data_IF_576831222811
#
_entry.id   IF_576831222811
#
_cell.length_a   1.000
_cell.length_b   1.000
_cell.length_c   1.000
_cell.angle_alpha   90.00
_cell.angle_beta   90.00
_cell.angle_gamma   90.00
#
_symmetry.space_group_name_H-M   'P 1'
#
loop_
_entity.id
_entity.type
_entity.pdbx_description
1 polymer ?
#
# COMPACT_ATOMS: atom_id res chain seq x y z
N UNK A 1 -0.55 7.26 31.06
CA UNK A 1 -0.32 8.40 31.02
C UNK A 1 0.09 8.29 29.10
N UNK A 2 1.56 8.02 29.07
CA UNK A 2 2.24 7.74 27.90
C UNK A 2 1.71 6.82 27.11
N UNK A 3 0.79 5.67 27.42
CA UNK A 3 0.31 4.97 26.16
C UNK A 3 -0.71 5.76 25.46
N UNK A 4 -1.98 6.60 25.63
CA UNK A 4 -2.68 7.14 25.73
C UNK A 4 -2.03 8.05 24.14
N UNK A 5 -0.72 8.73 25.00
CA UNK A 5 -0.69 9.58 23.97
C UNK A 5 0.52 9.25 22.93
N UNK A 6 0.44 7.81 22.53
CA UNK A 6 1.30 6.97 21.11
C UNK A 6 0.41 6.53 20.81
N UNK A 7 -0.42 6.41 21.29
CA UNK A 7 -1.61 5.97 20.39
C UNK A 7 -2.44 6.99 19.58
N UNK A 8 -2.62 8.01 20.15
CA UNK A 8 -3.47 8.94 19.65
C UNK A 8 -2.42 9.65 18.38
N UNK A 9 -1.08 9.67 18.58
CA UNK A 9 0.16 9.66 17.99
C UNK A 9 0.04 9.37 16.59
N UNK A 10 0.26 7.59 16.60
CA UNK A 10 -0.50 6.83 15.87
C UNK A 10 -1.17 6.20 15.12
N UNK A 11 -2.27 6.80 15.42
CA UNK A 11 -3.84 7.31 15.11
C UNK A 11 -3.58 8.11 14.18
N UNK A 12 -3.06 9.30 14.18
CA UNK A 12 -3.11 10.24 13.94
C UNK A 12 -2.04 10.48 12.56
N UNK A 13 -0.97 9.71 12.58
CA UNK A 13 0.19 9.76 11.35
C UNK A 13 -0.62 8.67 10.23
N UNK A 14 -1.31 7.81 10.57
CA UNK A 14 -2.20 7.16 9.75
C UNK A 14 -3.25 8.18 9.00
N UNK A 15 -3.95 8.48 9.94
CA UNK A 15 -5.36 9.09 9.27
C UNK A 15 -4.33 10.56 8.02
N UNK A 16 -3.20 11.01 8.70
CA UNK A 16 -2.58 12.05 7.62
C UNK A 16 -2.00 11.30 6.57
N UNK A 17 -1.20 10.12 6.69
CA UNK A 17 -1.62 9.39 5.56
C UNK A 17 -2.62 9.12 4.36
N UNK A 18 -3.84 8.78 5.29
CA UNK A 18 -4.58 8.42 4.07
C UNK A 18 -5.35 9.63 3.45
N UNK A 19 -5.22 10.69 3.92
CA UNK A 19 -5.94 12.27 3.79
C UNK A 19 -4.54 12.46 2.51
N UNK A 20 -3.48 12.39 3.12
CA UNK A 20 -2.29 12.48 1.94
C UNK A 20 -2.96 11.81 0.50
N UNK A 21 -2.97 10.76 0.96
CA UNK A 21 -3.13 9.51 -0.44
C UNK A 21 -4.30 9.93 -1.04
N UNK A 22 -5.36 10.16 -0.72
CA UNK A 22 -6.63 10.91 -1.36
C UNK A 22 -6.08 12.46 -2.26
N UNK A 23 -6.02 13.13 -1.10
CA UNK A 23 -5.31 14.01 -1.88
C UNK A 23 -4.38 14.01 -3.28
N UNK A 24 -3.49 12.86 -3.11
CA UNK A 24 -2.62 12.94 -4.34
C UNK A 24 -3.67 12.18 -5.56
N UNK A 25 -4.34 11.67 -5.34
CA UNK A 25 -4.96 10.42 -5.90
C UNK A 25 -6.29 11.68 -6.75
N UNK A 26 -6.36 13.24 -6.23
CA UNK A 26 -7.03 13.69 -6.84
C UNK A 26 -6.45 14.52 -7.39
N UNK A 27 -5.23 14.51 -7.18
CA UNK A 27 -4.36 15.27 -8.01
C UNK A 27 -3.71 14.72 -9.14
N UNK A 28 -3.58 13.41 -8.99
CA UNK A 28 -3.07 12.58 -10.39
C UNK A 28 -2.93 13.15 -11.64
N UNK A 29 -4.89 13.09 -12.32
CA UNK A 29 -5.64 13.64 -13.59
C UNK A 29 -4.30 14.80 -14.02
N UNK A 30 -4.37 15.92 -12.97
CA UNK A 30 -3.80 17.26 -13.39
C UNK A 30 -2.68 17.09 -13.65
N UNK A 31 -1.46 15.99 -12.56
CA UNK A 31 -0.40 16.37 -12.71
C UNK A 31 0.28 15.11 -13.95
N UNK A 32 -0.19 14.04 -14.29
CA UNK A 32 -0.38 13.21 -15.49
C UNK A 32 -0.49 14.11 -16.92
N UNK A 33 -1.78 15.28 -16.30
CA UNK A 33 -1.50 15.80 -18.06
C UNK A 33 -0.87 16.97 -17.99
N UNK A 34 -0.05 17.81 -16.85
CA UNK A 34 1.09 17.94 -16.97
C UNK A 34 2.83 17.80 -17.58
N UNK A 35 2.91 16.39 -16.69
CA UNK A 35 3.65 15.62 -17.46
C UNK A 35 3.61 15.42 -18.83
N UNK A 36 2.28 14.73 -19.53
CA UNK A 36 2.24 13.96 -20.60
C UNK A 36 2.69 15.71 -21.65
N UNK A 37 2.10 16.67 -21.53
CA UNK A 37 2.22 17.73 -21.98
C UNK A 37 3.71 18.59 -22.10
N UNK A 38 4.76 18.12 -20.99
CA UNK A 38 5.75 18.51 -20.96
C UNK A 38 7.14 17.80 -21.94
N UNK A 39 6.61 16.57 -21.94
CA UNK A 39 7.02 15.54 -22.05
C UNK A 39 7.86 15.17 -23.89
N UNK A 40 6.58 16.41 -24.78
CA UNK A 40 6.50 16.40 -25.88
C UNK A 40 6.48 14.92 -26.45
N UNK A 41 6.13 13.88 -25.89
CA UNK A 41 5.51 12.35 -26.30
C UNK A 41 4.46 12.93 -26.94
N UNK A 42 4.60 12.87 -28.61
CA UNK A 42 3.47 13.32 -29.74
C UNK A 42 2.53 11.66 -29.26
N UNK A 43 1.69 11.79 -28.53
CA UNK A 43 0.87 10.35 -27.90
C UNK A 43 -0.22 10.75 -29.01
N UNK A 44 0.41 9.96 -30.06
CA UNK A 44 -0.94 9.27 -31.37
C UNK A 44 -1.73 8.91 -30.96
N UNK A 45 -1.99 8.56 -30.01
CA UNK A 45 -3.32 7.96 -29.39
C UNK A 45 -4.24 8.84 -28.39
N UNK A 46 -5.64 8.72 -28.71
CA UNK A 46 -6.41 9.68 -28.06
C UNK A 46 -7.26 9.46 -26.43
N UNK A 47 -6.50 7.79 -26.67
CA UNK A 47 -7.53 7.38 -25.24
C UNK A 47 -6.06 6.45 -24.13
N UNK A 48 -4.59 6.68 -24.20
CA UNK A 48 -4.09 6.75 -23.58
C UNK A 48 -3.67 7.38 -22.16
N UNK A 49 -4.03 8.49 -22.18
CA UNK A 49 -4.29 9.35 -20.57
C UNK A 49 -5.17 8.44 -19.76
N UNK A 50 -6.38 7.99 -20.25
CA UNK A 50 -7.31 7.46 -19.58
C UNK A 50 -6.67 6.09 -19.27
N UNK A 51 -6.34 5.24 -19.68
CA UNK A 51 -5.40 4.10 -20.12
C UNK A 51 -4.53 4.56 -18.56
N UNK A 52 -3.82 4.86 -18.44
CA UNK A 52 -2.77 5.55 -17.55
C UNK A 52 -3.52 6.08 -17.06
N UNK A 53 -4.34 6.76 -16.45
CA UNK A 53 -5.09 7.20 -15.12
C UNK A 53 -5.75 5.88 -14.37
N UNK A 54 -6.46 4.82 -15.68
CA UNK A 54 -7.13 3.52 -15.12
C UNK A 54 -6.35 3.02 -14.04
N UNK A 55 -4.68 2.80 -14.41
CA UNK A 55 -3.74 1.86 -13.90
C UNK A 55 -3.22 2.52 -12.78
N UNK A 56 -3.02 3.98 -13.13
CA UNK A 56 -2.95 3.97 -11.57
C UNK A 56 -4.10 4.09 -10.13
N UNK A 57 -4.82 3.82 -11.03
CA UNK A 57 -6.43 3.96 -9.58
C UNK A 57 -6.29 2.50 -9.23
N UNK A 58 -5.62 1.45 -10.37
CA UNK A 58 -6.01 0.30 -9.98
C UNK A 58 -4.86 -0.58 -9.15
N UNK A 59 -3.36 0.42 -8.88
CA UNK A 59 -2.41 -0.04 -7.86
C UNK A 59 -2.70 0.61 -6.62
N UNK A 60 -3.84 1.56 -6.82
CA UNK A 60 -4.00 2.86 -5.94
C UNK A 60 -5.25 1.83 -4.64
N UNK A 61 -5.44 0.99 -5.61
CA UNK A 61 -7.31 0.44 -4.24
C UNK A 61 -5.91 -0.59 -3.72
N UNK A 62 -5.17 -1.55 -3.84
CA UNK A 62 -4.81 -2.47 -2.66
C UNK A 62 -4.05 -1.25 -1.31
N UNK A 63 -2.85 -0.35 -1.88
CA UNK A 63 -2.32 0.74 -1.11
C UNK A 63 -3.45 1.49 -0.38
N UNK A 64 -4.65 2.06 -0.45
CA UNK A 64 -5.44 2.23 0.00
C UNK A 64 -6.36 1.64 1.39
N UNK A 65 -6.32 0.07 1.07
CA UNK A 65 -6.84 -0.72 1.43
C UNK A 65 -6.61 -1.22 2.70
N UNK A 66 -4.70 -1.61 2.09
CA UNK A 66 -3.89 -1.45 3.49
C UNK A 66 -3.21 -0.38 4.21
N UNK A 67 -3.82 1.05 3.89
CA UNK A 67 -3.71 1.94 5.02
C UNK A 67 -5.18 1.82 6.14
N UNK A 68 -6.29 1.70 5.17
CA UNK A 68 -7.15 1.15 6.39
C UNK A 68 -7.38 0.10 6.92
N UNK A 69 -6.40 -1.12 6.63
CA UNK A 69 -6.03 -2.21 7.49
C UNK A 69 -5.26 -1.82 8.73
N UNK A 70 -3.58 -0.84 8.29
CA UNK A 70 -3.31 -0.42 9.49
C UNK A 70 -3.73 0.30 10.70
N UNK A 71 -4.88 1.26 9.87
CA UNK A 71 -5.29 2.13 10.64
C UNK A 71 -6.51 1.15 12.07
N UNK A 72 -7.07 0.02 11.28
CA UNK A 72 -7.53 -1.30 12.21
C UNK A 72 -6.62 -1.63 13.43
N UNK A 73 -5.00 -1.82 12.75
CA UNK A 73 -4.46 -2.65 13.57
C UNK A 73 -3.91 -1.53 14.89
N UNK A 74 -3.82 -0.37 14.35
CA UNK A 74 -3.10 0.92 15.21
C UNK A 74 -4.45 0.67 16.34
N UNK A 75 -5.69 0.87 16.10
CA UNK A 75 -6.46 1.13 17.35
C UNK A 75 -6.95 -0.41 18.06
N UNK A 76 -6.54 -1.60 17.31
CA UNK A 76 -7.07 -2.57 18.14
C UNK A 76 -5.35 -2.34 19.19
N UNK A 77 -4.45 -2.45 19.06
CA UNK A 77 -3.03 -2.03 19.48
C UNK A 77 -3.44 -1.48 20.89
N UNK A 78 -4.15 -0.47 20.92
CA UNK A 78 -4.62 -0.04 21.86
C UNK A 78 -5.63 0.18 22.82
N UNK A 79 -6.25 -0.68 22.63
CA UNK A 79 -7.44 -1.56 23.33
C UNK A 79 -6.37 -2.72 24.31
N UNK A 80 -7.62 -2.95 25.28
CA UNK A 80 -7.29 -3.66 26.14
C UNK A 80 -6.63 -5.48 26.03
N UNK A 81 -7.49 -5.50 24.85
CA UNK A 81 -6.77 -6.71 23.71
C UNK A 81 -5.48 -6.65 22.52
N UNK A 82 -4.73 -6.08 23.38
CA UNK A 82 -3.25 -5.43 22.53
C UNK A 82 -2.68 -6.90 21.69
N UNK A 83 -3.05 -8.19 22.08
CA UNK A 83 -2.59 -9.16 21.74
C UNK A 83 -3.81 -10.26 21.24
N UNK A 84 -4.16 -10.33 20.13
CA UNK A 84 -5.52 -10.41 19.27
C UNK A 84 -5.12 -11.56 18.27
N UNK A 85 -5.47 -12.50 18.10
CA UNK A 85 -5.54 -13.47 16.52
C UNK A 85 -5.77 -12.56 15.42
N UNK A 86 -6.84 -11.21 15.32
CA UNK A 86 -7.65 -10.57 14.94
C UNK A 86 -6.00 -9.43 14.39
N UNK A 87 -5.53 -8.81 15.06
CA UNK A 87 -3.84 -8.55 14.56
C UNK A 87 -3.17 -9.12 13.71
N UNK A 88 -3.14 -10.41 14.03
CA UNK A 88 -1.99 -11.31 12.22
C UNK A 88 -3.07 -11.31 11.29
N UNK A 89 -3.95 -11.47 11.42
CA UNK A 89 -4.88 -11.53 10.19
C UNK A 89 -4.92 -10.31 9.60
N UNK A 90 -4.78 -9.01 10.09
CA UNK A 90 -4.86 -7.68 9.34
C UNK A 90 -3.35 -7.44 9.11
N UNK A 91 -2.79 -7.59 9.48
CA UNK A 91 -1.52 -7.71 9.09
C UNK A 91 -1.12 -8.79 7.71
N UNK A 92 -1.52 -9.98 7.69
CA UNK A 92 -1.46 -10.78 6.70
C UNK A 92 -2.52 -10.25 5.30
N UNK A 93 -3.52 -9.19 5.41
CA UNK A 93 -3.86 -8.98 4.65
C UNK A 93 -3.27 -7.50 4.35
N UNK A 94 -2.46 -7.23 4.86
CA UNK A 94 -1.60 -5.83 4.37
C UNK A 94 -0.41 -6.34 3.55
N UNK A 95 0.03 -7.49 3.98
CA UNK A 95 0.94 -8.20 3.22
C UNK A 95 0.41 -8.56 1.58
N UNK A 96 -0.66 -8.93 1.61
CA UNK A 96 -1.56 -9.87 0.77
C UNK A 96 -1.91 -8.48 -0.50
N UNK A 97 -2.01 -7.20 0.38
CA UNK A 97 -2.39 -6.22 -0.57
C UNK A 97 -0.87 -5.72 -0.94
N UNK A 98 0.09 -5.70 -0.32
CA UNK A 98 1.34 -5.20 -1.23
C UNK A 98 1.99 -6.08 -2.03
N UNK A 99 1.61 -7.23 -1.83
CA UNK A 99 2.01 -8.20 -3.25
C UNK A 99 1.16 -8.29 -4.27
N UNK A 100 -0.15 -7.97 -3.91
CA UNK A 100 -1.17 -7.20 -4.96
C UNK A 100 -0.64 -6.49 -5.91
N UNK A 101 -0.35 -5.34 -5.04
CA UNK A 101 -0.32 -4.09 -5.59
C UNK A 101 1.55 -3.94 -6.67
N UNK A 102 2.14 -4.53 -6.08
CA UNK A 102 3.19 -5.38 -6.87
C UNK A 102 2.92 -5.67 -8.95
N UNK A 103 2.07 -6.75 -7.94
CA UNK A 103 1.81 -7.35 -9.40
C UNK A 103 0.88 -6.91 -10.14
N UNK A 104 0.55 -5.70 -9.73
CA UNK A 104 -0.41 -4.79 -10.89
C UNK A 104 0.63 -3.96 -11.44
N UNK A 105 1.29 -3.05 -10.82
CA UNK A 105 2.37 -2.18 -11.27
C UNK A 105 3.42 -2.99 -12.02
N UNK A 106 3.85 -4.34 -12.23
CA UNK A 106 4.47 -5.16 -13.20
C UNK A 106 3.80 -5.11 -14.63
N UNK A 107 2.34 -5.49 -14.23
CA UNK A 107 1.58 -5.87 -15.54
C UNK A 107 0.77 -4.42 -16.11
N UNK A 108 0.55 -3.45 -15.18
CA UNK A 108 0.28 -2.16 -15.61
C UNK A 108 1.70 -1.59 -16.71
N UNK A 109 3.02 -2.09 -15.95
CA UNK A 109 3.74 -1.39 -16.81
C UNK A 109 4.25 -2.37 -17.99
N UNK A 110 3.84 -3.30 -18.00
CA UNK A 110 4.39 -4.30 -19.04
C UNK A 110 2.97 -4.25 -20.21
N UNK A 111 2.30 -3.73 -20.09
CA UNK A 111 0.57 -3.66 -20.60
C UNK A 111 1.10 -2.57 -21.42
N UNK A 112 1.76 -1.33 -20.28
CA UNK A 112 2.00 -0.09 -21.45
C UNK A 112 3.06 -0.12 -22.48
N UNK A 113 4.16 -1.23 -22.33
CA UNK A 113 5.47 -1.31 -22.98
C UNK A 113 4.49 -2.15 -23.94
N UNK A 114 4.04 -3.14 -24.38
CA UNK A 114 3.24 -3.85 -25.06
C UNK A 114 2.31 -2.94 -25.87
N UNK A 115 1.31 -2.24 -25.87
CA UNK A 115 0.41 -1.86 -26.35
C UNK A 115 0.84 -0.39 -26.88
N UNK A 116 1.45 0.28 -26.33
CA UNK A 116 1.74 1.90 -26.82
C UNK A 116 3.39 2.03 -26.88
N UNK A 117 4.11 0.64 -27.17
CA UNK A 117 5.55 1.31 -27.31
C UNK A 117 6.58 2.51 -26.54
N UNK A 118 5.77 2.36 -25.30
CA UNK A 118 6.20 3.23 -24.11
C UNK A 118 7.31 2.63 -23.53
N UNK A 119 8.17 2.98 -24.53
CA UNK A 119 9.96 3.11 -24.25
C UNK A 119 10.53 2.70 -22.73
N UNK A 120 10.59 1.42 -21.99
CA UNK A 120 11.63 1.62 -20.92
C UNK A 120 12.80 1.98 -20.56
N UNK A 121 12.43 3.47 -20.58
CA UNK A 121 14.17 4.28 -20.62
C UNK A 121 14.59 3.54 -19.05
N UNK A 122 15.81 4.58 -18.57
CA UNK A 122 16.07 4.71 -17.30
C UNK A 122 15.14 5.40 -16.62
N UNK A 123 14.14 6.17 -16.87
CA UNK A 123 13.18 7.31 -16.43
C UNK A 123 12.31 6.16 -15.81
N UNK A 124 11.67 4.92 -16.17
CA UNK A 124 10.67 4.39 -15.71
C UNK A 124 11.24 2.75 -15.39
N UNK A 125 12.39 2.43 -15.69
CA UNK A 125 12.73 1.05 -15.18
C UNK A 125 13.20 1.26 -13.69
N UNK A 126 14.11 2.58 -13.41
CA UNK A 126 14.19 2.90 -11.52
C UNK A 126 13.17 2.41 -10.87
N UNK A 127 11.74 3.81 -11.66
CA UNK A 127 10.79 3.31 -10.42
C UNK A 127 10.22 2.34 -10.37
N UNK A 128 9.96 1.30 -11.37
CA UNK A 128 9.34 0.12 -11.83
C UNK A 128 9.98 -0.93 -10.22
N UNK A 129 11.74 -0.78 -10.43
CA UNK A 129 12.35 -1.89 -9.87
C UNK A 129 12.25 -1.24 -8.53
N UNK A 130 12.44 -0.06 -7.76
CA UNK A 130 12.24 0.83 -6.57
C UNK A 130 10.66 0.19 -5.97
N UNK A 131 9.87 0.27 -6.70
CA UNK A 131 8.28 0.49 -6.17
C UNK A 131 7.91 -0.91 -5.75
N UNK A 132 8.40 -1.98 -6.57
CA UNK A 132 8.31 -3.82 -6.89
C UNK A 132 9.24 -4.35 -5.23
N UNK A 133 10.36 -3.51 -5.32
CA UNK A 133 11.26 -4.37 -3.90
C UNK A 133 10.61 -3.63 -3.01
N UNK A 134 10.39 -2.16 -2.87
CA UNK A 134 9.94 -1.29 -1.74
C UNK A 134 7.94 -2.53 -1.26
N UNK A 135 7.20 -2.57 -2.18
CA UNK A 135 5.94 -3.30 -2.19
C UNK A 135 6.33 -4.94 -1.61
N UNK A 136 7.24 -5.33 -2.28
CA UNK A 136 8.10 -7.08 -1.65
C UNK A 136 8.29 -6.91 -0.21
N UNK A 137 9.50 -5.84 0.09
CA UNK A 137 9.97 -6.05 1.52
C UNK A 137 8.49 -5.53 2.42
N UNK A 138 7.97 -4.85 1.86
CA UNK A 138 6.37 -4.09 2.75
C UNK A 138 6.25 -5.37 2.95
N UNK A 139 5.36 -5.95 2.46
CA UNK A 139 4.46 -7.61 2.12
C UNK A 139 5.31 -8.93 3.22
N UNK A 140 6.65 -8.69 2.73
CA UNK A 140 7.51 -9.59 3.38
C UNK A 140 7.15 -9.35 5.47
N UNK A 141 7.58 -7.93 5.63
CA UNK A 141 7.74 -7.72 6.90
C UNK A 141 6.30 -8.10 7.22
N UNK A 142 5.82 -7.60 6.71
CA UNK A 142 3.96 -7.63 7.16
C UNK A 142 3.51 -8.93 7.64
N UNK A 143 4.17 -9.97 6.86
CA UNK A 143 4.10 -11.50 7.41
C UNK A 143 4.72 -11.68 7.94
N UNK A 144 5.92 -11.59 8.28
CA UNK A 144 6.31 -11.91 9.78
C UNK A 144 6.41 -11.44 10.72
N UNK A 145 5.21 -9.80 10.56
CA UNK A 145 4.35 -9.47 11.94
C UNK A 145 3.22 -10.03 12.34
N UNK A 146 2.75 -10.90 11.16
CA UNK A 146 1.48 -11.15 11.07
C UNK A 146 1.84 -12.56 12.05
N UNK A 147 3.07 -13.52 11.89
CA UNK A 147 3.50 -14.58 12.81
C UNK A 147 3.75 -14.34 13.95
N UNK A 148 4.58 -13.18 14.33
CA UNK A 148 4.47 -12.83 16.07
C UNK A 148 3.80 -12.74 16.58
N UNK A 149 2.65 -11.62 16.04
CA UNK A 149 1.29 -11.33 16.54
C UNK A 149 0.41 -12.51 16.95
N UNK A 150 0.57 -13.53 15.73
CA UNK A 150 -0.24 -14.57 15.73
C UNK A 150 0.65 -15.96 17.51
N UNK A 151 2.04 -15.94 17.20
CA UNK A 151 2.48 -16.73 18.66
C UNK A 151 2.35 -15.83 19.66
N UNK A 152 2.12 -14.29 19.81
CA UNK A 152 1.89 -13.89 20.73
C UNK A 152 0.76 -13.83 21.45
N UNK A 153 -0.91 -14.23 20.63
CA UNK A 153 -2.02 -14.10 21.03
C UNK A 153 -1.95 -15.76 21.44
N UNK A 154 -1.28 -17.06 20.78
CA UNK A 154 -1.20 -18.34 21.30
C UNK A 154 -0.65 -18.61 22.95
N UNK A 155 0.54 -17.78 22.65
CA UNK A 155 1.14 -17.83 24.42
C UNK A 155 0.20 -17.31 25.35
N UNK A 156 -0.46 -16.26 25.00
CA UNK A 156 -1.75 -15.43 25.94
C UNK A 156 -2.87 -16.28 26.40
N UNK A 157 -3.18 -17.06 25.49
CA UNK A 157 -4.59 -17.87 25.60
C UNK A 157 -4.19 -18.90 26.20
N UNK A 158 -3.02 -19.68 26.15
CA UNK A 158 -2.43 -20.79 26.94
C UNK A 158 -2.24 -20.30 28.65
N UNK A 159 -1.61 -19.05 28.79
CA UNK A 159 -1.50 -18.85 29.65
C UNK A 159 -3.14 -18.21 30.91
N UNK A 160 -4.14 -18.00 29.92
CA UNK A 160 -5.22 -17.49 30.60
C UNK A 160 -6.16 -18.78 30.89
N UNK A 161 -5.85 -19.59 30.16
CA UNK A 161 -6.57 -21.31 30.16
C UNK A 161 -5.69 -21.44 31.13
N UNK A 162 -4.64 -21.54 32.05
CA UNK A 162 -3.54 -21.88 32.94
C UNK A 162 -4.16 -22.01 34.49
N UNK A 163 -4.15 -20.38 34.56
CA UNK A 163 -4.94 -19.38 35.96
C UNK A 163 -6.12 -19.19 35.96
#
# INVERSE_FOLDING_TARGET
MQERTSSKILNGLVIMGIILTILALIGTPLVLTAFLKSSSIKLSAPNIKWILTVCIYLCAVPYVTALFKLKKICRLLTGENSFSPIISKEFQVIAICAFAEAIIYILSNLFLYIVFDFYLYAVTIIPLIIVVFLAVTIGFLCLVMSSIFKRAAEIKEENDLTF
#
